data_IF_785445640972
#
_entry.id   IF_785445640972
#
_cell.length_a   1.000
_cell.length_b   1.000
_cell.length_c   1.000
_cell.angle_alpha   90.00
_cell.angle_beta   90.00
_cell.angle_gamma   90.00
#
_symmetry.space_group_name_H-M   'P 1'
#
loop_
_entity.id
_entity.type
_entity.pdbx_description
1 polymer ?
#
# COMPACT_ATOMS: atom_id res chain seq x y z
N UNK A 1 -16.62 -1.32 1.46
CA UNK A 1 -16.28 -2.53 2.41
C UNK A 1 -16.95 -1.89 4.02
N UNK A 2 -16.11 -0.86 4.36
CA UNK A 2 -16.80 -0.39 5.97
C UNK A 2 -18.33 0.14 5.59
N UNK A 3 -18.34 1.02 4.36
CA UNK A 3 -19.84 1.88 3.72
C UNK A 3 -21.05 0.71 3.65
N UNK A 4 -20.54 -0.37 3.73
CA UNK A 4 -21.32 -1.76 3.45
C UNK A 4 -21.70 -2.39 4.52
N UNK A 5 -21.23 -2.09 5.43
CA UNK A 5 -21.20 -2.88 6.77
C UNK A 5 -20.24 -3.54 7.12
N UNK A 6 -18.90 -3.48 7.09
CA UNK A 6 -17.26 -4.21 7.19
C UNK A 6 -16.90 -3.95 8.20
N UNK A 7 -16.60 -5.19 9.22
CA UNK A 7 -15.89 -4.67 10.44
C UNK A 7 -14.61 -3.81 10.59
N UNK A 8 -13.78 -4.24 9.73
CA UNK A 8 -12.44 -3.43 9.28
C UNK A 8 -11.51 -4.11 8.16
N UNK A 9 -10.38 -4.58 7.91
CA UNK A 9 -9.94 -4.90 7.06
C UNK A 9 -8.38 -5.88 7.12
N UNK A 10 -8.23 -6.65 6.44
CA UNK A 10 -6.44 -7.89 6.69
C UNK A 10 -5.86 -6.95 5.34
N UNK A 11 -4.74 -6.01 5.49
CA UNK A 11 -4.55 -5.14 4.80
C UNK A 11 -3.17 -5.84 4.38
N UNK A 12 -2.66 -6.05 3.09
CA UNK A 12 -1.94 -5.92 2.21
C UNK A 12 -1.12 -4.45 2.58
N UNK A 13 -1.39 -3.38 1.97
CA UNK A 13 -0.98 -1.92 2.18
C UNK A 13 -0.34 -1.53 3.52
N UNK A 14 -1.06 -1.97 4.98
CA UNK A 14 -0.74 -2.16 6.53
C UNK A 14 0.64 -2.36 6.45
N UNK A 15 1.45 -3.16 5.82
CA UNK A 15 2.94 -2.98 5.84
C UNK A 15 3.61 -1.78 5.52
N UNK A 16 2.85 -0.96 4.34
CA UNK A 16 3.83 0.52 4.40
C UNK A 16 3.07 1.60 5.42
N UNK A 17 1.57 1.83 5.31
CA UNK A 17 0.71 2.93 5.59
C UNK A 17 -0.34 2.71 6.39
N UNK A 18 0.22 1.21 7.72
CA UNK A 18 -0.63 1.33 8.64
C UNK A 18 -1.26 2.08 9.16
N UNK A 19 -0.80 3.26 9.69
CA UNK A 19 -1.21 4.41 10.85
C UNK A 19 -2.00 5.03 10.18
N UNK A 20 -2.00 5.23 8.51
CA UNK A 20 -3.13 5.94 7.52
C UNK A 20 -4.14 5.06 7.14
N UNK A 21 -4.13 3.78 7.08
CA UNK A 21 -5.29 3.03 6.95
C UNK A 21 -6.16 2.84 8.57
N UNK A 22 -5.10 2.88 9.78
CA UNK A 22 -5.79 2.99 10.94
C UNK A 22 -6.72 4.47 10.89
N UNK A 23 -5.78 5.57 10.71
CA UNK A 23 -6.74 6.99 11.07
C UNK A 23 -7.85 6.58 9.66
N UNK A 24 -7.64 6.40 8.58
CA UNK A 24 -9.00 6.32 8.03
C UNK A 24 -10.36 5.42 8.05
N UNK A 25 -9.96 4.39 8.99
CA UNK A 25 -10.95 3.46 9.34
C UNK A 25 -11.15 3.97 11.05
N UNK A 26 -10.44 4.95 11.75
CA UNK A 26 -11.60 5.45 12.90
C UNK A 26 -12.28 6.35 12.34
N UNK A 27 -11.83 7.18 11.05
CA UNK A 27 -12.57 8.36 10.63
C UNK A 27 -14.11 7.97 10.65
N UNK A 28 -13.93 7.05 9.74
CA UNK A 28 -15.34 6.22 9.39
C UNK A 28 -16.10 5.45 10.31
N UNK A 29 -15.60 4.97 11.23
CA UNK A 29 -16.25 4.38 12.94
C UNK A 29 -16.91 5.87 13.65
N UNK A 30 -16.54 6.58 13.48
CA UNK A 30 -16.56 8.04 14.24
C UNK A 30 -17.78 8.99 12.97
N UNK A 31 -18.42 8.64 12.25
CA UNK A 31 -19.28 9.50 11.10
C UNK A 31 -18.42 9.93 10.25
N UNK A 32 -17.33 10.53 10.21
CA UNK A 32 -16.83 11.79 9.48
C UNK A 32 -16.26 10.89 8.42
N UNK A 33 -17.28 10.62 7.61
CA UNK A 33 -17.10 9.66 6.57
C UNK A 33 -16.32 10.37 5.12
N UNK A 34 -16.30 11.69 5.00
CA UNK A 34 -16.21 12.40 4.09
C UNK A 34 -14.64 12.66 3.91
N UNK A 35 -13.77 12.68 5.59
CA UNK A 35 -12.08 12.43 5.73
C UNK A 35 -11.84 10.85 5.00
N UNK A 36 -12.86 10.15 5.92
CA UNK A 36 -11.89 8.67 5.40
C UNK A 36 -11.95 8.39 4.08
N UNK A 37 -13.34 9.41 3.02
CA UNK A 37 -13.27 9.20 1.52
C UNK A 37 -12.16 9.90 1.09
N UNK A 38 -11.82 10.82 1.64
CA UNK A 38 -10.44 11.87 1.49
C UNK A 38 -9.16 10.74 1.54
N UNK A 39 -8.98 10.20 2.86
CA UNK A 39 -7.83 9.34 2.99
C UNK A 39 -8.49 8.47 2.12
N UNK A 40 -8.90 7.47 2.05
CA UNK A 40 -9.10 6.47 0.63
C UNK A 40 -8.69 7.00 -0.71
N UNK A 41 -8.97 8.08 -1.29
CA UNK A 41 -8.39 8.64 -2.44
C UNK A 41 -7.00 8.90 -2.54
N UNK A 42 -6.70 9.24 -1.06
CA UNK A 42 -5.18 9.94 -0.87
C UNK A 42 -4.54 9.04 -1.61
N UNK A 43 -4.49 7.74 -0.55
CA UNK A 43 -3.69 6.61 -0.61
C UNK A 43 -4.36 5.44 -1.88
N UNK A 44 -5.28 5.63 -2.62
CA UNK A 44 -6.00 4.80 -4.21
C UNK A 44 -4.74 4.20 -4.98
N UNK A 45 -3.63 5.37 -5.23
CA UNK A 45 -2.57 5.12 -6.22
C UNK A 45 -1.76 4.11 -5.68
N UNK A 46 -1.42 4.42 -4.26
CA UNK A 46 -0.19 3.32 -3.61
C UNK A 46 -0.86 1.79 -3.63
N UNK A 47 -2.06 1.95 -3.14
CA UNK A 47 -3.04 0.55 -2.91
C UNK A 47 -3.08 0.04 -4.61
N UNK A 48 -3.05 0.62 -5.45
CA UNK A 48 -3.16 0.47 -6.74
C UNK A 48 -1.83 -0.10 -7.65
N UNK A 49 -0.54 0.42 -6.90
CA UNK A 49 0.60 -0.14 -7.30
C UNK A 49 1.22 -1.16 -6.18
N UNK A 50 0.78 -1.67 -5.41
CA UNK A 50 0.69 -2.64 -4.71
C UNK A 50 0.43 -4.05 -5.67
N UNK A 51 -0.63 -3.83 -6.28
CA UNK A 51 -1.04 -4.95 -7.08
C UNK A 51 -0.83 -5.19 -8.77
N UNK A 52 0.23 -4.47 -9.15
CA UNK A 52 0.30 -4.29 -10.61
C UNK A 52 0.85 -5.77 -11.08
N UNK A 53 1.36 -6.54 -9.93
CA UNK A 53 2.04 -7.63 -10.21
C UNK A 53 1.51 -8.36 -9.27
N UNK A 54 1.66 -10.33 -9.41
CA UNK A 54 0.74 -10.87 -7.73
C UNK A 54 1.16 -10.84 -7.26
N UNK A 55 0.50 -10.84 -6.32
CA UNK A 55 1.27 -10.21 -4.61
C UNK A 55 1.67 -11.35 -3.93
N UNK A 56 3.22 -11.61 -3.31
CA UNK A 56 3.47 -10.14 -2.63
C UNK A 56 4.77 -9.36 -3.28
N UNK A 57 4.89 -9.72 -4.44
CA UNK A 57 5.85 -9.55 -5.56
C UNK A 57 6.08 -8.21 -5.20
N UNK A 58 4.54 -7.23 -5.73
CA UNK A 58 5.16 -5.59 -5.37
C UNK A 58 5.43 -4.99 -4.23
N UNK A 59 4.47 -5.67 -2.92
CA UNK A 59 4.82 -4.88 -1.72
C UNK A 59 5.87 -5.66 -0.82
N UNK A 60 6.69 -6.55 -1.22
CA UNK A 60 8.25 -7.09 -0.78
C UNK A 60 9.22 -5.74 -1.54
N UNK A 61 9.51 -5.71 -2.81
CA UNK A 61 9.80 -4.66 -3.77
C UNK A 61 9.82 -3.29 -2.91
N UNK A 62 8.80 -2.87 -2.75
CA UNK A 62 8.20 -1.73 -1.97
C UNK A 62 8.82 -1.46 -0.70
N UNK A 63 8.82 -2.55 0.09
CA UNK A 63 9.42 -2.95 1.37
C UNK A 63 11.34 -3.01 1.40
N UNK A 64 11.64 -3.47 -0.07
CA UNK A 64 13.14 -3.20 0.01
C UNK A 64 13.39 -1.69 -0.65
N UNK A 65 12.74 -0.86 -1.10
CA UNK A 65 13.11 0.33 -1.79
C UNK A 65 13.21 1.40 -0.31
N UNK A 66 11.82 1.20 0.36
CA UNK A 66 11.98 1.54 2.16
C UNK A 66 13.35 1.09 3.29
N UNK A 67 13.97 -0.13 2.15
CA UNK A 67 15.30 -0.49 3.01
C UNK A 67 15.31 -1.39 4.45
N UNK A 68 13.55 -1.98 4.60
CA UNK A 68 13.63 -3.36 5.81
C UNK A 68 13.54 -4.65 5.47
N UNK A 69 13.32 -4.88 3.95
CA UNK A 69 13.74 -6.13 3.58
C UNK A 69 14.78 -6.32 2.20
N UNK A 70 15.62 -7.61 1.99
CA UNK A 70 15.62 -7.86 0.79
C UNK A 70 14.96 -7.75 -0.46
N UNK A 71 15.28 -7.81 -1.80
CA UNK A 71 13.90 -7.87 -3.01
C UNK A 71 14.36 -9.13 -3.29
N UNK A 72 13.60 -10.54 -2.60
CA UNK A 72 13.32 -11.81 -2.93
C UNK A 72 11.95 -12.38 -2.51
N UNK A 73 11.76 -13.27 -3.78
CA UNK A 73 10.72 -14.16 -3.43
C UNK A 73 11.29 -15.54 -3.93
N UNK A 74 10.43 -16.44 -3.38
CA UNK A 74 10.61 -17.82 -3.47
C UNK A 74 9.68 -18.36 -5.07
N UNK A 75 10.36 -18.84 -5.67
CA UNK A 75 9.76 -19.65 -7.24
C UNK A 75 8.27 -20.41 -6.57
N UNK A 76 7.43 -20.20 -7.19
CA UNK A 76 7.12 -19.82 -9.13
C UNK A 76 7.38 -18.26 -8.85
N UNK A 77 6.94 -17.44 -7.82
CA UNK A 77 6.60 -16.16 -7.82
C UNK A 77 8.53 -15.46 -8.43
N UNK A 78 8.23 -13.99 -8.67
CA UNK A 78 9.36 -13.52 -10.06
C UNK A 78 9.48 -12.43 -8.96
N UNK A 79 10.78 -11.81 -9.31
CA UNK A 79 10.99 -10.27 -8.94
C UNK A 79 10.27 -9.39 -9.96
N UNK A 80 9.80 -8.18 -9.35
CA UNK A 80 9.59 -7.29 -10.22
C UNK A 80 11.16 -6.61 -11.47
N UNK A 81 10.91 -6.69 -12.60
CA UNK A 81 11.65 -5.88 -13.54
C UNK A 81 11.77 -4.36 -12.81
N UNK A 82 13.33 -4.36 -13.58
CA UNK A 82 13.47 -2.55 -13.15
C UNK A 82 12.74 -1.77 -13.67
N UNK A 83 11.86 -1.61 -14.37
CA UNK A 83 10.83 -0.93 -15.30
C UNK A 83 9.41 -0.72 -14.25
N UNK A 84 9.05 -1.90 -13.85
CA UNK A 84 8.41 -2.15 -12.59
C UNK A 84 8.28 -1.68 -11.68
N UNK A 85 9.79 -1.29 -11.09
CA UNK A 85 10.18 -1.24 -9.72
C UNK A 85 10.33 0.39 -9.79
N UNK A 86 10.64 0.98 -10.92
CA UNK A 86 10.69 2.59 -11.41
C UNK A 86 9.56 2.85 -11.08
N UNK A 87 8.67 2.84 -12.04
CA UNK A 87 7.27 2.90 -11.62
C UNK A 87 6.86 2.87 -9.93
N UNK A 88 6.71 1.62 -9.57
CA UNK A 88 6.38 1.67 -8.23
C UNK A 88 6.88 2.84 -7.26
N UNK A 89 7.95 2.90 -7.46
CA UNK A 89 9.01 3.98 -6.64
C UNK A 89 8.84 5.56 -7.03
N UNK A 90 7.89 5.55 -8.28
CA UNK A 90 7.71 7.02 -8.60
C UNK A 90 6.48 6.70 -7.57
N UNK A 91 5.18 6.40 -7.49
CA UNK A 91 4.41 6.03 -6.37
C UNK A 91 4.87 6.50 -5.31
N UNK A 92 5.57 5.50 -4.64
CA UNK A 92 6.46 5.82 -3.14
C UNK A 92 7.02 6.93 -2.76
N UNK A 93 7.57 7.82 -3.67
CA UNK A 93 8.14 8.90 -3.62
C UNK A 93 7.09 10.12 -3.67
N UNK A 94 5.77 9.78 -3.64
CA UNK A 94 4.31 10.81 -3.74
C UNK A 94 4.48 10.70 -2.62
N UNK A 95 4.42 9.85 -1.33
CA UNK A 95 3.97 9.39 -0.21
C UNK A 95 5.15 9.99 0.46
N UNK A 96 6.52 10.25 0.12
CA UNK A 96 7.83 10.08 0.92
C UNK A 96 8.03 9.16 1.47
N UNK A 97 7.99 7.79 1.28
CA UNK A 97 7.89 6.41 1.15
C UNK A 97 8.95 6.05 1.66
N UNK A 98 10.17 6.48 -0.05
CA UNK A 98 11.73 6.03 -0.19
C UNK A 98 12.72 5.86 0.60
N UNK A 99 13.32 5.06 0.94
CA UNK A 99 14.90 5.53 1.72
C UNK A 99 15.31 6.59 1.18
N UNK A 100 16.31 7.52 1.71
CA UNK A 100 17.11 8.13 1.86
C UNK A 100 18.20 7.74 0.58
#
# INVERSE_FOLDING_TARGET
MLSLGGYGVISVASHLCGTQIKQMITAYKNGNVEEASKLQYKYYPLFKALFTSPNPTPLKAALQEIGLISDSVRPPLVTLSEDEKAKLRTVLNTFQMAAK
#
